data_IF_386624217699
#
_entry.id   IF_386624217699
#
_cell.length_a   1.000
_cell.length_b   1.000
_cell.length_c   1.000
_cell.angle_alpha   90.00
_cell.angle_beta   90.00
_cell.angle_gamma   90.00
#
_symmetry.space_group_name_H-M   'P 1'
#
loop_
_entity.id
_entity.type
_entity.pdbx_description
1 polymer ?
#
# COMPACT_ATOMS: atom_id res chain seq x y z
N UNK A 1 -13.77 6.62 19.50
CA UNK A 1 -13.57 6.12 19.41
C UNK A 1 -13.01 6.08 18.54
N UNK A 2 -12.43 5.96 19.32
CA UNK A 2 -11.30 5.51 18.68
C UNK A 2 -11.12 5.02 18.41
N UNK A 3 -10.80 5.09 17.74
CA UNK A 3 -10.17 4.39 16.91
C UNK A 3 -9.57 3.25 17.46
N UNK A 4 -9.34 2.38 17.87
CA UNK A 4 -8.58 1.46 18.86
C UNK A 4 -7.23 1.21 17.81
N UNK A 5 -6.70 1.84 18.75
CA UNK A 5 -4.94 2.13 18.18
C UNK A 5 -4.64 0.42 18.64
N UNK A 6 -3.46 -0.42 17.77
CA UNK A 6 -3.17 -1.26 17.95
C UNK A 6 -1.66 -0.72 18.77
N UNK A 7 -0.97 -1.67 19.48
CA UNK A 7 0.04 -1.40 19.93
C UNK A 7 1.06 -1.75 18.94
N UNK A 8 2.34 -1.58 19.00
CA UNK A 8 3.43 -1.89 18.46
C UNK A 8 3.51 -3.02 18.55
N UNK A 9 3.49 -3.76 19.91
CA UNK A 9 3.94 -5.27 19.54
C UNK A 9 2.83 -5.78 19.11
N UNK A 10 1.71 -5.62 19.04
CA UNK A 10 0.46 -6.09 18.35
C UNK A 10 0.59 -6.13 16.74
N UNK A 11 1.00 -5.02 16.34
CA UNK A 11 1.12 -4.84 15.00
C UNK A 11 2.77 -6.01 14.66
N UNK A 12 3.62 -5.99 15.16
CA UNK A 12 5.11 -6.30 15.08
C UNK A 12 4.40 -8.34 15.04
N UNK A 13 3.88 -9.04 15.72
CA UNK A 13 3.45 -10.05 16.16
C UNK A 13 2.28 -10.32 15.34
N UNK A 14 1.47 -10.08 14.46
CA UNK A 14 0.73 -9.87 13.20
C UNK A 14 1.23 -9.71 11.88
N UNK A 15 2.47 -8.81 11.55
CA UNK A 15 3.37 -8.94 10.95
C UNK A 15 4.27 -10.27 10.51
N UNK A 16 4.42 -10.58 11.63
CA UNK A 16 5.59 -11.94 11.72
C UNK A 16 4.59 -13.31 11.41
N UNK A 17 3.13 -13.13 11.86
CA UNK A 17 2.23 -14.22 11.86
C UNK A 17 2.28 -14.33 9.86
N UNK A 18 2.09 -12.74 9.32
CA UNK A 18 1.72 -12.85 7.93
C UNK A 18 2.84 -13.08 7.23
N UNK A 19 4.45 -12.58 7.63
CA UNK A 19 5.65 -13.59 7.04
C UNK A 19 5.55 -14.97 7.32
N UNK A 20 4.75 -15.83 7.71
CA UNK A 20 5.58 -16.74 8.34
C UNK A 20 4.68 -18.24 7.71
N UNK A 21 3.67 -17.76 7.28
CA UNK A 21 2.59 -18.37 6.99
C UNK A 21 2.09 -18.19 5.24
N UNK A 22 0.95 -18.35 4.92
CA UNK A 22 0.85 -18.51 3.65
C UNK A 22 -0.33 -17.11 3.34
N UNK A 23 -0.72 -16.78 4.17
CA UNK A 23 -1.70 -15.26 4.40
C UNK A 23 -1.53 -14.73 3.64
N UNK A 24 0.01 -13.97 3.64
CA UNK A 24 0.43 -13.05 2.54
C UNK A 24 -0.07 -13.81 1.04
N UNK A 25 0.39 -14.70 0.68
CA UNK A 25 0.75 -15.18 -0.42
C UNK A 25 -0.74 -15.48 -0.59
N UNK A 26 -2.08 -15.75 -0.29
CA UNK A 26 -3.50 -15.61 -0.35
C UNK A 26 -3.48 -14.61 -0.27
N UNK A 27 -3.61 -13.45 0.28
CA UNK A 27 -3.93 -12.02 0.16
C UNK A 27 -3.34 -11.44 -1.64
N UNK A 28 -2.15 -12.06 -1.97
CA UNK A 28 -1.54 -11.42 -3.14
C UNK A 28 -1.94 -12.06 -4.09
N UNK A 29 -2.86 -13.18 -4.10
CA UNK A 29 -3.52 -13.79 -4.92
C UNK A 29 -4.96 -12.97 -5.11
N UNK A 30 -5.81 -12.83 -4.17
CA UNK A 30 -6.72 -11.97 -4.19
C UNK A 30 -6.50 -10.40 -4.97
N UNK A 31 -5.55 -10.22 -4.75
CA UNK A 31 -4.86 -8.66 -5.10
C UNK A 31 -4.31 -8.85 -6.65
N UNK A 32 -4.13 -10.03 -7.16
CA UNK A 32 -3.30 -10.13 -8.25
C UNK A 32 -5.19 -10.40 -9.17
N UNK A 33 -6.09 -11.00 -8.43
CA UNK A 33 -7.36 -11.55 -9.44
C UNK A 33 -8.03 -10.29 -9.63
N UNK A 34 -7.95 -9.22 -8.52
CA UNK A 34 -8.59 -8.11 -8.62
C UNK A 34 -7.98 -6.63 -9.30
N UNK A 35 -7.03 -7.19 -10.06
CA UNK A 35 -5.95 -6.25 -9.96
C UNK A 35 -6.23 -4.54 -11.39
N UNK A 36 -6.84 -5.49 -12.20
CA UNK A 36 -7.93 -3.81 -13.02
C UNK A 36 -8.30 -2.94 -12.37
N UNK A 37 -9.27 -3.80 -11.54
CA UNK A 37 -10.16 -2.83 -11.01
C UNK A 37 -9.33 -2.07 -9.58
N UNK A 38 -8.44 -2.73 -8.69
CA UNK A 38 -7.64 -2.42 -7.80
C UNK A 38 -7.00 -1.13 -7.96
N UNK A 39 -6.49 -1.30 -9.36
CA UNK A 39 -5.35 -0.56 -10.25
C UNK A 39 -6.12 0.70 -9.99
N UNK A 40 -7.18 0.94 -10.91
CA UNK A 40 -8.27 2.25 -11.00
C UNK A 40 -8.44 2.68 -9.64
N UNK A 41 -8.95 2.23 -8.23
CA UNK A 41 -8.91 2.69 -7.58
C UNK A 41 -7.98 3.17 -6.42
N UNK A 42 -6.71 2.53 -6.56
CA UNK A 42 -5.56 3.08 -5.96
C UNK A 42 -5.28 4.87 -6.68
N UNK A 43 -5.60 4.61 -8.24
CA UNK A 43 -5.03 5.81 -8.77
C UNK A 43 -5.71 6.76 -8.76
N UNK A 44 -7.32 6.66 -8.31
CA UNK A 44 -7.96 7.76 -7.84
C UNK A 44 -7.98 7.99 -5.81
N UNK A 45 -7.42 6.73 -5.97
CA UNK A 45 -6.82 7.00 -4.03
C UNK A 45 -6.22 8.11 -3.82
N UNK A 46 -5.23 8.06 -4.90
CA UNK A 46 -3.80 8.99 -4.83
C UNK A 46 -3.78 9.97 -5.23
N UNK A 47 -4.86 9.98 -6.41
CA UNK A 47 -5.11 11.38 -7.00
C UNK A 47 -6.37 12.54 -5.85
N UNK A 48 -6.90 11.86 -5.16
CA UNK A 48 -7.80 12.18 -4.19
C UNK A 48 -7.44 12.58 -2.80
N UNK A 49 -6.41 11.61 -2.68
CA UNK A 49 -5.48 11.68 -1.06
C UNK A 49 -4.54 13.10 -1.01
N UNK A 50 -4.27 13.18 -2.14
CA UNK A 50 -3.19 14.62 -2.48
C UNK A 50 -1.92 14.40 -1.99
N UNK A 51 -1.78 12.92 -2.04
CA UNK A 51 -0.27 12.66 -1.82
C UNK A 51 0.71 13.26 -2.92
N UNK A 52 0.61 13.35 -3.64
CA UNK A 52 1.67 13.47 -4.64
C UNK A 52 1.09 14.75 -4.96
N UNK A 53 1.45 15.82 -5.07
CA UNK A 53 0.72 17.38 -5.70
C UNK A 53 2.15 18.30 -6.19
N UNK A 54 2.23 19.51 -5.89
CA UNK A 54 2.96 20.53 -6.25
C UNK A 54 4.49 19.93 -5.29
N UNK A 55 4.10 19.84 -4.56
CA UNK A 55 5.65 19.55 -3.66
C UNK A 55 6.22 18.36 -4.21
N UNK A 56 5.66 17.17 -4.70
CA UNK A 56 6.45 16.37 -5.47
C UNK A 56 6.72 16.47 -6.58
N UNK A 57 6.30 17.30 -7.75
CA UNK A 57 6.36 17.67 -8.87
C UNK A 57 7.89 18.72 -8.82
N UNK A 58 7.83 19.33 -7.74
CA UNK A 58 9.06 20.45 -7.67
C UNK A 58 10.48 19.60 -6.78
N UNK A 59 10.28 18.30 -6.40
CA UNK A 59 10.94 17.77 -5.77
C UNK A 59 11.58 16.80 -7.18
N UNK A 60 10.63 16.53 -8.32
CA UNK A 60 11.31 15.39 -8.74
C UNK A 60 12.44 16.13 -10.57
N UNK A 61 11.29 18.13 -9.84
CA UNK A 61 12.49 18.59 -10.89
C UNK A 61 13.85 18.92 -10.09
N UNK A 62 14.04 19.12 -9.14
CA UNK A 62 14.99 19.60 -8.42
C UNK A 62 16.15 18.67 -8.60
N UNK A 63 15.55 16.88 -8.09
CA UNK A 63 16.67 16.12 -8.22
C UNK A 63 16.96 15.49 -10.03
N UNK A 64 15.75 15.50 -10.76
CA UNK A 64 16.62 15.89 -12.40
C UNK A 64 17.25 16.58 -13.01
N UNK A 65 17.30 17.72 -12.08
CA UNK A 65 18.61 18.82 -12.51
C UNK A 65 19.54 19.01 -11.71
N UNK A 66 20.11 17.65 -11.11
CA UNK A 66 21.36 17.38 -11.06
C UNK A 66 22.33 17.22 -11.42
N UNK A 67 23.31 17.85 -11.58
CA UNK A 67 24.48 17.76 -13.10
C UNK A 67 25.04 16.28 -12.83
N UNK A 68 25.48 16.36 -12.04
CA UNK A 68 26.67 15.12 -11.48
C UNK A 68 25.56 14.04 -11.65
N UNK A 69 26.16 13.30 -12.66
CA UNK A 69 25.19 11.64 -12.38
C UNK A 69 24.55 10.60 -11.24
N UNK A 70 26.23 10.77 -10.58
CA UNK A 70 26.27 9.93 -9.76
C UNK A 70 25.33 10.31 -8.20
N UNK A 71 25.80 12.03 -8.34
CA UNK A 71 24.61 12.53 -7.27
C UNK A 71 23.12 12.19 -7.69
N UNK A 72 22.41 12.57 -8.84
CA UNK A 72 21.55 12.85 -9.50
C UNK A 72 21.00 11.21 -9.04
N UNK A 73 21.34 9.83 -9.69
CA UNK A 73 21.44 8.78 -9.23
C UNK A 73 21.19 8.50 -7.90
N UNK A 74 22.00 8.61 -6.83
CA UNK A 74 21.32 8.69 -5.63
C UNK A 74 20.26 9.60 -5.06
N UNK A 75 19.92 10.63 -5.26
CA UNK A 75 19.26 11.30 -5.26
C UNK A 75 17.66 10.94 -5.73
N UNK A 76 17.54 10.55 -6.69
CA UNK A 76 16.38 9.64 -7.63
C UNK A 76 16.35 7.84 -6.55
N UNK A 77 17.43 7.39 -6.35
CA UNK A 77 16.61 6.37 -5.52
C UNK A 77 16.39 6.95 -4.03
N UNK A 78 16.90 8.12 -3.58
CA UNK A 78 16.01 8.62 -2.06
C UNK A 78 14.70 8.77 -2.70
N UNK A 79 14.09 9.28 -3.52
CA UNK A 79 13.34 9.66 -4.25
C UNK A 79 12.51 9.04 -4.38
N UNK A 80 12.70 8.00 -4.56
CA UNK A 80 12.06 6.79 -5.40
C UNK A 80 11.23 6.11 -3.63
N UNK A 81 12.27 5.43 -2.80
CA UNK A 81 12.42 5.62 -1.53
C UNK A 81 11.24 5.88 -1.01
N UNK A 82 11.11 7.18 -1.71
CA UNK A 82 10.04 8.19 -0.09
C UNK A 82 8.59 7.41 -0.82
N UNK A 83 8.66 7.88 -2.42
CA UNK A 83 7.27 7.75 -2.75
C UNK A 83 6.81 6.37 -2.35
N UNK A 84 8.03 4.99 -2.26
CA UNK A 84 7.39 3.97 -2.33
C UNK A 84 6.75 3.43 -0.66
N UNK A 85 7.17 4.22 -0.16
CA UNK A 85 6.94 4.52 1.50
C UNK A 85 5.41 4.47 0.97
N UNK A 86 5.30 6.05 0.71
CA UNK A 86 3.98 6.72 1.07
C UNK A 86 3.22 5.36 0.24
N UNK A 87 3.64 5.51 -1.11
CA UNK A 87 2.63 4.31 -1.73
C UNK A 87 2.19 3.38 -1.12
N UNK A 88 2.84 2.41 -0.33
CA UNK A 88 2.68 1.58 0.36
C UNK A 88 1.74 1.71 1.89
N UNK A 89 1.70 2.95 2.43
CA UNK A 89 0.59 3.52 3.20
C UNK A 89 -0.36 3.82 2.75
N UNK A 90 -0.49 4.32 1.43
CA UNK A 90 -1.79 4.65 0.70
C UNK A 90 -2.24 3.40 0.51
N UNK A 91 -1.77 2.16 0.19
CA UNK A 91 -2.06 0.78 0.30
C UNK A 91 -2.76 0.44 1.25
N UNK A 92 -1.59 0.34 2.22
CA UNK A 92 -2.63 0.03 3.50
C UNK A 92 -4.19 0.72 3.56
N UNK A 93 -4.37 1.94 3.64
CA UNK A 93 -5.14 3.02 4.48
C UNK A 93 -5.94 2.17 3.09
N UNK A 94 -6.20 2.18 1.82
CA UNK A 94 -7.13 1.49 1.24
C UNK A 94 -7.24 0.44 1.59
N UNK A 95 -6.62 -0.61 1.80
CA UNK A 95 -6.67 -1.63 2.22
C UNK A 95 -7.91 -2.43 2.82
N UNK A 96 -7.43 -1.30 4.08
CA UNK A 96 -7.76 -1.13 5.89
C UNK A 96 -9.38 -0.52 5.10
N UNK A 97 -10.25 0.00 4.22
CA UNK A 97 -10.90 0.88 4.13
C UNK A 97 -11.87 -0.11 3.22
N UNK A 98 -11.25 -0.92 1.85
CA UNK A 98 -12.41 -1.84 1.02
C UNK A 98 -12.46 -3.31 2.32
N UNK A 99 -11.34 -3.60 3.17
CA UNK A 99 -12.07 -5.17 3.84
C UNK A 99 -13.23 -4.48 4.69
N UNK A 100 -13.25 -3.07 6.03
CA UNK A 100 -14.43 -2.41 6.13
C UNK A 100 -15.48 -2.35 5.44
N UNK A 101 -15.33 -2.06 4.01
CA UNK A 101 -17.10 -1.62 3.70
C UNK A 101 -16.94 -3.07 2.96
N UNK A 102 -16.30 -4.17 2.57
CA UNK A 102 -16.74 -5.45 1.92
C UNK A 102 -17.25 -6.20 3.07
N UNK A 103 -16.67 -5.87 4.04
CA UNK A 103 -17.03 -6.85 5.76
C UNK A 103 -16.29 -8.29 5.54
N UNK A 104 -16.66 -9.26 6.42
CA UNK A 104 -15.31 -10.25 6.71
C UNK A 104 -16.16 -11.59 5.10
N UNK A 105 -15.39 -12.26 4.80
CA UNK A 105 -15.64 -13.01 3.60
C UNK A 105 -17.15 -13.98 3.89
N UNK A 106 -17.86 -14.06 2.70
CA UNK A 106 -18.94 -15.06 2.88
C UNK A 106 -18.36 -16.15 2.79
N UNK A 107 -18.74 -17.34 3.29
CA UNK A 107 -18.41 -19.16 3.49
C UNK A 107 -18.89 -19.49 2.36
N UNK A 108 -17.86 -19.74 1.45
CA UNK A 108 -19.05 -20.93 0.50
C UNK A 108 -19.47 -21.86 0.57
N UNK A 109 -20.75 -21.65 0.23
CA UNK A 109 -21.23 -22.68 0.74
C UNK A 109 -21.24 -24.80 0.56
N UNK A 110 -20.46 -24.38 -0.72
CA UNK A 110 -20.22 -26.00 -1.05
C UNK A 110 -19.31 -26.37 -0.08
N UNK A 111 -17.92 -25.36 0.56
CA UNK A 111 -17.03 -25.99 1.34
C UNK A 111 -17.80 -26.31 2.78
N UNK A 112 -18.86 -25.76 2.81
CA UNK A 112 -19.53 -25.47 4.29
C UNK A 112 -19.86 -27.18 4.46
N UNK A 113 -20.13 -27.69 3.29
CA UNK A 113 -20.89 -28.86 3.62
C UNK A 113 -19.71 -30.55 3.21
N UNK A 114 -18.64 -29.51 3.33
CA UNK A 114 -17.41 -30.72 3.50
C UNK A 114 -17.06 -30.79 4.53
#
# INVERSE_FOLDING_TARGET
>A
MSGAAFTECELEEAVGRLTEGSRLRAAEARVAGAAPALQRVLVEALAAGGWFGDSHRAELQRVTAIEDPAERATAVDVLLAEETRISMMVGVAVGWALADELGPPTPIPDQEES
#
